data_IF_967830972277
#
_entry.id   IF_967830972277
#
_cell.length_a   1.000
_cell.length_b   1.000
_cell.length_c   1.000
_cell.angle_alpha   90.00
_cell.angle_beta   90.00
_cell.angle_gamma   90.00
#
_symmetry.space_group_name_H-M   'P 1'
#
loop_
_entity.id
_entity.type
_entity.pdbx_description
1 polymer ?
#
# COMPACT_ATOMS: atom_id res chain seq x y z
N UNK A 1 -18.81 -22.85 -15.64
CA UNK A 1 -18.50 -22.44 -13.87
C UNK A 1 -17.65 -21.45 -14.10
N UNK A 2 -16.69 -21.38 -15.31
CA UNK A 2 -15.24 -20.43 -16.07
C UNK A 2 -16.31 -19.07 -15.65
N UNK A 3 -17.34 -18.81 -16.61
CA UNK A 3 -17.88 -17.36 -16.13
C UNK A 3 -18.25 -16.43 -15.73
N UNK A 4 -18.82 -16.92 -13.90
CA UNK A 4 -18.52 -16.39 -13.18
C UNK A 4 -17.51 -16.00 -12.11
N UNK A 5 -16.54 -17.36 -12.26
CA UNK A 5 -15.68 -16.58 -11.21
C UNK A 5 -14.71 -15.58 -11.80
N UNK A 6 -14.54 -15.79 -13.59
CA UNK A 6 -13.99 -14.62 -14.02
C UNK A 6 -14.71 -13.12 -13.93
N UNK A 7 -15.91 -13.32 -13.84
CA UNK A 7 -16.92 -11.58 -13.72
C UNK A 7 -16.26 -11.40 -12.10
N UNK A 8 -16.38 -12.08 -11.12
CA UNK A 8 -15.95 -11.94 -10.14
C UNK A 8 -14.66 -11.75 -9.74
N UNK A 9 -14.15 -11.86 -10.11
CA UNK A 9 -12.45 -11.43 -10.15
C UNK A 9 -12.25 -10.23 -10.85
N UNK A 10 -13.03 -9.97 -12.24
CA UNK A 10 -12.88 -8.71 -12.30
C UNK A 10 -13.21 -7.31 -11.98
N UNK A 11 -14.65 -8.00 -11.49
CA UNK A 11 -15.39 -6.95 -10.28
C UNK A 11 -14.48 -6.46 -9.52
N UNK A 12 -14.03 -7.39 -8.65
CA UNK A 12 -12.83 -7.28 -7.44
C UNK A 12 -11.76 -6.36 -7.88
N UNK A 13 -11.29 -6.78 -8.90
CA UNK A 13 -10.08 -5.96 -9.40
C UNK A 13 -10.24 -4.07 -10.24
N UNK A 14 -11.42 -4.50 -10.22
CA UNK A 14 -12.16 -2.86 -10.25
C UNK A 14 -12.36 -2.07 -9.36
N UNK A 15 -12.47 -2.62 -8.19
CA UNK A 15 -13.33 -2.39 -6.59
C UNK A 15 -11.81 -1.88 -6.05
N UNK A 16 -10.47 -3.20 -6.25
CA UNK A 16 -9.11 -2.94 -5.97
C UNK A 16 -8.68 -1.31 -6.91
N UNK A 17 -8.88 -1.10 -7.60
CA UNK A 17 -8.31 0.03 -8.46
C UNK A 17 -9.16 1.36 -7.83
N UNK A 18 -10.46 1.07 -7.69
CA UNK A 18 -11.50 2.18 -7.10
C UNK A 18 -11.05 2.73 -5.68
N UNK A 19 -10.34 1.81 -4.79
CA UNK A 19 -10.11 1.62 -2.96
C UNK A 19 -8.95 2.65 -3.35
N UNK A 20 -7.69 2.11 -4.44
CA UNK A 20 -6.50 3.00 -4.70
C UNK A 20 -6.50 4.07 -4.99
N UNK A 21 -7.64 4.86 -5.80
CA UNK A 21 -7.66 6.18 -6.18
C UNK A 21 -8.11 7.42 -5.38
N UNK A 22 -9.35 6.05 -4.33
CA UNK A 22 -10.13 6.98 -3.17
C UNK A 22 -9.35 7.02 -2.30
N UNK A 23 -8.16 6.20 -2.19
CA UNK A 23 -7.20 6.39 -0.57
C UNK A 23 -5.99 7.59 -1.05
N UNK A 24 -5.97 7.40 -2.54
CA UNK A 24 -5.14 8.59 -2.68
C UNK A 24 -5.46 9.77 -2.35
N UNK A 25 -6.59 9.91 -3.26
CA UNK A 25 -7.52 11.59 -3.39
C UNK A 25 -7.50 12.14 -1.92
N UNK A 26 -7.78 10.76 -1.12
CA UNK A 26 -8.35 11.64 0.04
C UNK A 26 -6.63 11.88 0.99
N UNK A 27 -5.56 11.35 0.99
CA UNK A 27 -4.15 11.85 1.28
C UNK A 27 -3.72 13.14 0.45
N UNK A 28 -3.94 12.74 -0.61
CA UNK A 28 -3.65 14.39 -1.32
C UNK A 28 -4.40 15.65 -0.67
N UNK A 29 -6.08 15.63 -0.37
CA UNK A 29 -6.72 16.34 0.50
C UNK A 29 -5.69 16.91 1.65
N UNK A 30 -5.65 15.93 2.68
CA UNK A 30 -5.11 16.00 3.87
C UNK A 30 -3.66 17.03 3.64
N UNK A 31 -2.98 16.63 2.71
CA UNK A 31 -2.01 17.14 2.32
C UNK A 31 -2.27 18.74 1.71
N UNK A 32 -3.27 19.18 0.97
CA UNK A 32 -3.50 20.59 0.50
C UNK A 32 -4.19 21.09 1.87
N UNK A 33 -4.65 20.70 2.53
CA UNK A 33 -5.35 20.70 3.70
C UNK A 33 -4.62 21.57 4.80
N UNK A 34 -3.36 20.56 5.38
CA UNK A 34 -2.32 21.20 5.86
C UNK A 34 -1.84 22.23 5.14
N UNK A 35 -1.06 22.44 3.97
CA UNK A 35 -0.38 23.37 3.33
C UNK A 35 -1.71 24.62 3.98
N UNK A 36 -2.78 24.77 3.13
CA UNK A 36 -3.81 26.04 3.53
C UNK A 36 -3.74 26.42 4.79
N UNK A 37 -3.63 25.57 5.64
CA UNK A 37 -3.78 26.33 6.96
C UNK A 37 -2.30 26.24 7.02
N UNK A 38 -1.02 26.15 6.77
CA UNK A 38 0.14 26.86 7.08
C UNK A 38 0.29 28.31 6.62
N UNK A 39 -0.37 28.29 5.43
CA UNK A 39 -0.11 29.39 4.33
C UNK A 39 -1.19 30.68 5.08
N UNK A 40 -2.04 29.72 6.01
CA UNK A 40 -3.34 31.26 6.90
C UNK A 40 -2.34 31.22 7.92
N UNK A 41 -1.55 30.51 8.68
CA UNK A 41 -0.81 30.51 9.71
C UNK A 41 -0.16 31.78 9.39
N UNK A 42 0.79 31.67 8.38
CA UNK A 42 1.79 32.66 8.05
C UNK A 42 1.09 34.25 8.01
N UNK A 43 -0.05 34.54 6.96
CA UNK A 43 -0.76 35.31 6.72
C UNK A 43 -1.14 36.13 7.79
N UNK A 44 -1.80 34.79 8.75
CA UNK A 44 -2.27 35.97 10.36
C UNK A 44 -0.83 36.59 11.10
N UNK A 45 0.06 35.99 11.25
CA UNK A 45 1.83 36.35 11.93
C UNK A 45 1.54 37.36 11.01
N UNK A 46 1.83 38.01 10.07
CA UNK A 46 2.29 39.29 8.76
C UNK A 46 0.92 40.36 9.37
N UNK A 47 -0.53 39.86 9.49
CA UNK A 47 -1.54 40.73 9.77
C UNK A 47 -1.05 41.20 11.31
N UNK A 48 -1.58 40.70 12.51
CA UNK A 48 -1.30 40.48 13.64
C UNK A 48 -0.07 40.27 14.80
N UNK A 49 1.14 39.52 14.00
CA UNK A 49 2.23 39.80 14.77
C UNK A 49 2.61 40.90 15.37
N UNK A 50 3.57 40.93 16.26
CA UNK A 50 3.79 41.90 17.16
C UNK A 50 4.87 42.51 16.78
N UNK A 51 5.49 43.87 16.30
CA UNK A 51 6.14 44.80 15.85
C UNK A 51 7.37 44.64 17.20
N UNK A 52 8.90 43.91 16.45
CA UNK A 52 9.72 43.76 17.59
C UNK A 52 9.89 42.71 17.96
N UNK A 53 9.68 41.60 17.69
CA UNK A 53 10.01 39.93 17.98
C UNK A 53 10.38 39.10 16.86
N UNK A 54 11.19 38.78 17.45
CA UNK A 54 11.68 37.66 16.26
C UNK A 54 11.14 36.52 15.65
N UNK A 55 10.22 36.80 14.74
CA UNK A 55 9.38 35.74 14.27
C UNK A 55 9.68 34.93 13.12
N UNK A 56 11.08 35.00 13.18
CA UNK A 56 12.01 34.22 11.90
C UNK A 56 11.85 32.52 11.71
N UNK A 57 12.43 31.99 13.06
CA UNK A 57 12.02 30.62 13.59
C UNK A 57 10.60 30.18 13.47
N UNK A 58 9.63 31.08 13.85
CA UNK A 58 8.48 30.52 13.36
C UNK A 58 7.68 30.50 11.86
N UNK A 59 8.39 31.25 11.23
CA UNK A 59 8.18 31.12 9.58
C UNK A 59 8.55 29.85 8.64
N UNK A 60 9.80 29.78 9.65
CA UNK A 60 10.89 28.52 9.09
C UNK A 60 10.09 27.11 9.44
N UNK A 61 9.85 27.22 10.71
CA UNK A 61 8.90 26.23 11.16
C UNK A 61 7.38 25.47 10.15
N UNK A 62 7.12 26.90 9.69
CA UNK A 62 5.65 26.62 9.31
C UNK A 62 6.10 26.63 7.56
N UNK A 63 7.06 27.08 6.95
CA UNK A 63 7.98 26.52 5.79
C UNK A 63 8.34 25.71 5.51
N UNK A 64 8.56 24.92 6.45
CA UNK A 64 9.27 23.21 6.46
C UNK A 64 8.39 22.03 6.67
N UNK A 65 7.27 22.97 7.05
CA UNK A 65 6.06 21.70 7.39
C UNK A 65 5.07 21.61 5.87
N UNK A 66 5.53 23.23 5.39
CA UNK A 66 4.19 22.99 3.88
C UNK A 66 5.42 22.30 2.92
N UNK A 67 6.71 22.06 2.93
CA UNK A 67 7.77 21.70 2.17
C UNK A 67 7.66 20.16 2.77
N UNK A 68 7.48 19.68 3.79
CA UNK A 68 7.62 18.18 4.17
C UNK A 68 5.66 17.57 3.44
N UNK A 69 5.03 18.04 3.54
CA UNK A 69 3.42 18.11 2.70
C UNK A 69 3.81 18.08 1.13
N UNK A 70 4.12 18.60 0.63
CA UNK A 70 4.66 19.34 -1.00
C UNK A 70 5.59 17.55 -1.47
N UNK A 71 7.01 17.26 -0.63
CA UNK A 71 7.48 16.11 -0.83
C UNK A 71 6.45 15.07 -0.40
N UNK A 72 5.87 14.74 0.50
CA UNK A 72 5.02 13.65 0.45
C UNK A 72 3.63 13.50 -0.42
N UNK A 73 3.66 14.52 -1.18
CA UNK A 73 2.30 14.80 -2.45
C UNK A 73 2.81 14.49 -3.52
N UNK A 74 4.40 15.05 -3.57
CA UNK A 74 5.22 14.22 -5.17
C UNK A 74 5.64 12.77 -5.01
N UNK A 75 5.73 12.26 -3.77
CA UNK A 75 6.11 10.97 -3.58
C UNK A 75 4.92 9.84 -3.79
N UNK A 76 3.69 10.09 -3.28
CA UNK A 76 2.37 9.57 -3.96
C UNK A 76 1.78 9.51 -4.87
N UNK A 77 2.02 10.83 -5.51
CA UNK A 77 2.30 10.72 -7.34
C UNK A 77 3.25 10.14 -7.95
N UNK A 78 3.93 10.02 -7.86
CA UNK A 78 5.16 9.14 -8.31
C UNK A 78 4.61 8.03 -7.91
N UNK A 79 4.46 6.69 -6.38
CA UNK A 79 3.75 5.71 -6.66
C UNK A 79 2.28 5.41 -7.49
N UNK A 80 1.37 6.53 -7.67
CA UNK A 80 0.24 5.88 -8.41
C UNK A 80 1.06 6.45 -9.91
N UNK A 81 1.68 7.14 -10.06
CA UNK A 81 2.01 7.33 -11.70
C UNK A 81 2.52 5.44 -11.96
N UNK A 82 3.24 4.89 -11.05
CA UNK A 82 4.19 3.94 -11.32
C UNK A 82 2.86 2.64 -11.15
N UNK A 83 2.06 2.86 -10.55
CA UNK A 83 0.79 2.04 -10.19
C UNK A 83 -0.12 1.98 -11.36
N UNK A 84 0.05 2.68 -12.15
CA UNK A 84 -1.14 3.16 -13.06
C UNK A 84 -0.47 2.41 -14.53
N UNK A 85 1.02 2.87 -14.55
CA UNK A 85 1.81 2.21 -15.65
C UNK A 85 1.98 0.30 -15.17
N UNK A 86 1.79 0.02 -14.75
CA UNK A 86 2.36 -1.48 -14.25
C UNK A 86 0.54 -1.74 -14.72
N UNK A 87 -0.54 -1.25 -14.62
CA UNK A 87 -1.81 -1.78 -15.48
C UNK A 87 -2.06 -2.20 -16.36
N UNK A 88 -1.37 -1.37 -17.20
CA UNK A 88 -1.09 -1.55 -18.64
C UNK A 88 0.11 -2.55 -19.43
N UNK A 89 0.23 -3.40 -18.15
CA UNK A 89 1.14 -4.79 -18.41
C UNK A 89 0.88 -5.87 -17.85
N UNK A 90 0.35 -6.92 -19.45
CA UNK A 90 0.08 -8.18 -18.61
C UNK A 90 1.47 -9.36 -17.82
N UNK A 91 2.45 -9.06 -19.11
CA UNK A 91 3.73 -9.76 -18.15
C UNK A 91 4.92 -8.76 -18.37
N UNK A 92 5.37 -8.66 -17.49
CA UNK A 92 6.94 -7.72 -17.46
C UNK A 92 7.44 -8.24 -16.46
N UNK A 93 8.63 -7.89 -16.94
CA UNK A 93 9.97 -7.78 -15.13
C UNK A 93 10.22 -6.63 -14.49
N UNK A 94 9.89 -6.76 -13.53
CA UNK A 94 9.97 -6.45 -12.18
C UNK A 94 10.41 -6.83 -10.65
N UNK A 95 11.13 -5.42 -9.97
CA UNK A 95 11.38 -6.12 -8.87
C UNK A 95 10.34 -5.94 -7.72
N UNK A 96 9.70 -7.16 -7.16
CA UNK A 96 9.24 -7.54 -6.22
C UNK A 96 8.99 -6.44 -4.76
N UNK A 97 10.17 -6.07 -4.48
CA UNK A 97 10.11 -4.72 -3.42
C UNK A 97 9.44 -3.47 -3.81
N UNK A 98 9.99 -3.29 -4.95
CA UNK A 98 9.45 -2.22 -5.53
C UNK A 98 7.86 -1.58 -5.60
N UNK A 99 7.03 -3.00 -6.39
CA UNK A 99 5.71 -3.17 -6.75
C UNK A 99 5.13 -3.53 -5.26
N UNK A 100 5.74 -3.93 -4.21
CA UNK A 100 5.39 -3.76 -2.70
C UNK A 100 5.72 -2.91 -2.52
N UNK A 101 6.58 -1.34 -2.19
CA UNK A 101 6.57 -0.25 -1.58
C UNK A 101 5.31 0.59 -2.34
N UNK A 102 5.68 0.41 -3.54
CA UNK A 102 3.62 1.31 -4.43
C UNK A 102 3.21 0.69 -3.89
N UNK A 103 2.88 -0.19 -3.23
CA UNK A 103 1.17 -1.03 -3.04
C UNK A 103 0.96 -0.29 -1.72
N UNK A 104 2.31 -0.37 -0.92
CA UNK A 104 2.29 -0.06 0.53
C UNK A 104 2.06 1.20 0.55
N UNK A 105 2.21 2.08 0.32
CA UNK A 105 2.47 3.54 0.09
C UNK A 105 1.08 4.05 -0.23
N UNK A 106 1.01 3.38 -1.06
CA UNK A 106 -0.92 3.32 -1.81
C UNK A 106 -2.27 3.14 -0.53
N UNK A 107 -1.86 2.03 0.04
CA UNK A 107 -3.10 1.59 1.45
C UNK A 107 -2.72 2.07 2.52
N UNK A 108 -1.54 2.49 2.67
CA UNK A 108 -0.70 2.84 4.05
C UNK A 108 -2.33 3.48 5.05
N UNK A 109 -3.02 4.35 4.21
CA UNK A 109 -4.07 4.98 4.74
C UNK A 109 -5.54 3.83 5.04
N UNK A 110 -5.58 3.44 4.94
CA UNK A 110 -6.59 1.94 5.26
C UNK A 110 -5.97 1.42 6.39
N UNK A 111 -4.74 0.99 6.26
CA UNK A 111 -3.93 0.29 7.85
C UNK A 111 -4.44 1.53 9.00
N UNK A 112 -4.21 2.60 8.72
CA UNK A 112 -4.00 3.92 9.67
C UNK A 112 -5.85 3.98 10.22
N UNK A 113 -6.63 4.36 9.19
CA UNK A 113 -7.89 4.62 9.33
C UNK A 113 -8.08 3.33 10.23
N UNK A 114 -7.75 2.10 10.56
CA UNK A 114 -8.02 1.11 11.55
C UNK A 114 -7.00 0.96 12.79
N UNK A 115 -6.38 1.94 12.59
CA UNK A 115 -5.15 1.90 13.58
C UNK A 115 -4.19 0.85 13.81
N UNK A 116 -4.08 0.39 12.91
CA UNK A 116 -3.03 -0.77 12.34
C UNK A 116 -1.82 -0.40 11.75
N UNK A 117 -0.84 -0.68 12.08
CA UNK A 117 0.67 -0.44 11.30
C UNK A 117 1.16 -1.56 10.33
N UNK A 118 1.42 -0.91 8.55
CA UNK A 118 1.67 -1.66 8.17
C UNK A 118 3.78 -1.95 8.35
N UNK A 119 4.13 -2.75 8.21
CA UNK A 119 5.91 -2.96 8.97
C UNK A 119 6.65 -3.57 7.44
N UNK A 120 7.66 -3.31 6.90
CA UNK A 120 7.93 -3.36 5.87
C UNK A 120 9.55 -4.29 6.12
N UNK A 121 9.73 -5.84 6.28
CA UNK A 121 10.84 -6.35 6.13
C UNK A 121 11.56 -6.91 4.67
N UNK A 122 11.95 -6.26 3.98
CA UNK A 122 12.19 -6.39 2.53
C UNK A 122 13.60 -7.05 2.61
N UNK A 123 14.34 -8.05 2.11
CA UNK A 123 15.72 -8.63 1.61
C UNK A 123 15.75 -7.77 0.84
N UNK A 124 17.30 -7.23 0.79
CA UNK A 124 18.10 -6.25 -0.29
C UNK A 124 18.22 -7.20 -1.03
N UNK A 125 18.51 -6.85 -2.49
CA UNK A 125 18.88 -7.97 -3.60
C UNK A 125 18.22 -8.65 -3.86
N UNK A 126 17.13 -8.57 -4.11
CA UNK A 126 15.91 -9.28 -4.28
C UNK A 126 16.44 -9.46 -6.15
N UNK A 127 16.45 -10.81 -6.95
CA UNK A 127 16.14 -11.30 -8.03
C UNK A 127 14.45 -10.70 -8.68
N UNK A 128 14.57 -9.85 -9.82
CA UNK A 128 13.50 -9.09 -10.59
C UNK A 128 12.90 -10.73 -10.82
N UNK A 129 11.34 -10.70 -10.92
CA UNK A 129 10.63 -11.68 -11.58
C UNK A 129 10.15 -11.27 -12.69
N UNK A 130 10.06 -11.80 -13.81
CA UNK A 130 8.76 -12.18 -15.18
C UNK A 130 7.30 -12.70 -14.49
N UNK A 131 6.06 -11.81 -14.58
CA UNK A 131 5.20 -12.16 -14.34
C UNK A 131 3.91 -10.96 -14.95
N UNK A 132 3.19 -11.41 -14.03
CA UNK A 132 1.91 -10.49 -14.20
C UNK A 132 1.73 -9.32 -13.03
N UNK A 133 2.41 -8.16 -12.83
CA UNK A 133 2.57 -6.69 -12.13
C UNK A 133 0.80 -6.60 -11.77
N UNK A 134 -0.08 -6.04 -12.26
CA UNK A 134 -0.92 -5.60 -12.05
C UNK A 134 -2.14 -6.85 -10.85
N UNK A 135 -1.34 -8.09 -11.68
CA UNK A 135 -2.75 -9.52 -10.76
C UNK A 135 -2.00 -9.78 -9.33
N UNK A 136 -0.36 -9.78 -9.34
CA UNK A 136 0.18 -9.35 -8.57
C UNK A 136 -0.18 -8.69 -6.69
N UNK A 137 -0.03 -6.95 -7.58
CA UNK A 137 -0.26 -6.19 -6.57
C UNK A 137 -2.00 -6.23 -5.72
N UNK A 138 -2.45 -7.31 -7.30
CA UNK A 138 -4.16 -7.53 -6.73
C UNK A 138 -4.31 -8.18 -5.24
N UNK A 139 -2.89 -9.55 -5.97
CA UNK A 139 -3.42 -10.81 -4.88
C UNK A 139 -2.67 -10.26 -3.78
N UNK A 140 -1.59 -9.31 -3.15
CA UNK A 140 -1.16 -8.81 -2.23
C UNK A 140 -2.35 -8.09 -1.21
N UNK A 141 -2.62 -7.19 -2.37
CA UNK A 141 -4.06 -6.11 -1.56
C UNK A 141 -5.27 -7.12 -1.36
N UNK A 142 -5.23 -7.80 -1.66
CA UNK A 142 -6.19 -8.83 -1.06
C UNK A 142 -6.17 -9.47 0.45
N UNK A 143 -5.29 -9.94 0.43
CA UNK A 143 -4.27 -10.40 1.34
C UNK A 143 -4.47 -9.47 2.22
N UNK A 144 -4.00 -8.27 2.41
CA UNK A 144 -3.78 -7.06 3.19
C UNK A 144 -4.48 -6.84 4.02
N UNK A 145 -5.64 -6.82 2.74
CA UNK A 145 -7.31 -5.91 3.38
C UNK A 145 -7.74 -7.08 4.15
N UNK A 146 -7.90 -8.59 3.32
CA UNK A 146 -8.33 -9.46 4.43
C UNK A 146 -7.52 -9.62 6.15
N UNK A 147 -6.41 -9.36 5.88
CA UNK A 147 -5.82 -9.51 6.81
C UNK A 147 -5.87 -7.95 8.11
N UNK A 148 -6.45 -7.20 7.41
CA UNK A 148 -6.24 -5.83 8.35
C UNK A 148 -8.31 -5.63 8.91
N UNK A 149 -8.62 -6.38 8.00
CA UNK A 149 -10.54 -6.75 8.73
C UNK A 149 -10.50 -8.14 9.69
N UNK A 150 -9.58 -8.75 9.82
CA UNK A 150 -9.37 -9.63 10.71
C UNK A 150 -8.71 -9.36 12.36
N UNK A 151 -7.80 -8.05 12.14
CA UNK A 151 -6.96 -8.09 13.20
C UNK A 151 -7.82 -6.52 13.95
N UNK A 152 -7.41 -6.46 15.50
CA UNK A 152 -7.85 -5.88 16.13
C UNK A 152 -6.98 -4.20 16.17
N UNK A 153 -7.25 -3.06 16.22
CA UNK A 153 -6.92 -1.86 16.29
C UNK A 153 -5.19 -2.03 17.07
N UNK A 154 -4.22 -1.32 16.79
CA UNK A 154 -3.35 -1.24 17.30
C UNK A 154 -2.38 -2.70 17.37
N UNK A 155 -3.12 -3.38 16.01
CA UNK A 155 -1.91 -4.21 15.55
C UNK A 155 -1.16 -4.38 14.71
N UNK A 156 -0.15 -5.02 14.41
CA UNK A 156 0.52 -4.50 13.08
C UNK A 156 0.13 -5.97 12.21
N UNK A 157 0.93 -5.41 11.06
CA UNK A 157 1.03 -6.42 9.79
C UNK A 157 2.46 -6.24 9.13
N UNK A 158 3.39 -7.17 9.36
CA UNK A 158 4.28 -7.35 8.54
C UNK A 158 4.77 -7.96 7.23
N UNK A 159 4.98 -6.98 6.13
CA UNK A 159 5.25 -7.21 5.13
C UNK A 159 6.71 -8.03 5.03
N UNK A 160 6.71 -9.32 4.47
CA UNK A 160 8.31 -9.85 4.22
C UNK A 160 8.27 -10.47 3.05
N UNK A 161 9.90 -10.13 2.41
CA UNK A 161 10.48 -10.96 1.53
C UNK A 161 11.69 -11.54 1.80
N UNK A 162 11.53 -12.61 0.67
CA UNK A 162 12.84 -13.13 1.02
C UNK A 162 13.29 -14.32 -0.26
N UNK A 163 14.01 -14.79 -0.66
CA UNK A 163 14.62 -15.74 -1.40
C UNK A 163 14.95 -16.89 -0.98
N UNK A 164 14.21 -18.54 -1.52
CA UNK A 164 14.28 -19.88 -1.19
C UNK A 164 14.15 -20.27 -2.30
N UNK A 165 14.97 -21.38 -2.66
CA UNK A 165 15.29 -21.70 -3.57
C UNK A 165 14.76 -21.71 -4.63
N UNK A 166 15.67 -20.99 -5.68
CA UNK A 166 14.97 -20.30 -6.72
C UNK A 166 13.83 -19.38 -6.70
N UNK A 167 13.18 -19.58 -5.65
CA UNK A 167 11.55 -18.60 -5.71
C UNK A 167 11.57 -16.97 -4.64
N UNK A 168 10.94 -16.57 -4.61
CA UNK A 168 11.06 -15.05 -4.09
C UNK A 168 9.47 -15.44 -3.48
N UNK A 169 9.84 -15.22 -1.89
CA UNK A 169 8.71 -15.83 -1.20
C UNK A 169 8.47 -13.93 -0.22
N UNK A 170 6.66 -13.62 -0.65
CA UNK A 170 6.45 -12.97 -0.14
C UNK A 170 5.80 -13.30 0.88
N UNK A 171 5.57 -12.71 2.03
CA UNK A 171 5.32 -13.24 3.71
C UNK A 171 4.32 -12.06 4.17
N UNK A 172 3.23 -11.81 4.81
CA UNK A 172 2.19 -11.10 5.03
C UNK A 172 2.19 -11.82 6.56
N UNK A 173 2.56 -11.26 7.52
CA UNK A 173 2.20 -11.87 8.95
C UNK A 173 1.79 -10.69 10.27
N UNK A 174 0.07 -10.46 10.84
CA UNK A 174 -0.05 -10.48 11.36
C UNK A 174 0.72 -10.65 12.73
N UNK A 175 0.42 -9.14 13.41
CA UNK A 175 0.75 -9.19 15.08
C UNK A 175 -0.21 -8.47 15.54
N UNK A 176 -0.70 -9.05 16.63
CA UNK A 176 -1.96 -8.66 16.95
C UNK A 176 -3.25 -9.81 17.77
N UNK A 177 -4.17 -9.26 18.11
CA UNK A 177 -5.20 -9.80 18.38
C UNK A 177 -6.32 -10.43 17.17
N UNK A 178 -6.75 -11.07 16.88
CA UNK A 178 -8.10 -11.35 15.70
C UNK A 178 -8.80 -11.05 16.80
N UNK A 179 -10.34 -10.44 15.58
CA UNK A 179 -11.44 -10.17 15.93
C UNK A 179 -12.25 -11.08 15.71
N UNK A 180 -13.50 -11.81 15.47
CA UNK A 180 -14.69 -12.09 14.61
C UNK A 180 -14.65 -11.42 13.98
N UNK A 181 -14.62 -11.47 12.41
CA UNK A 181 -15.19 -10.84 11.10
C UNK A 181 -15.28 -11.55 10.61
N UNK A 182 -16.38 -11.37 9.40
CA UNK A 182 -16.86 -11.59 8.27
C UNK A 182 -15.69 -11.84 7.58
N UNK A 183 -15.59 -12.92 6.61
CA UNK A 183 -14.75 -13.16 5.76
C UNK A 183 -14.47 -12.15 4.23
N UNK A 184 -13.09 -11.70 4.72
CA UNK A 184 -12.48 -10.31 3.73
C UNK A 184 -13.34 -10.66 2.44
N UNK A 185 -13.27 -9.13 1.87
CA UNK A 185 -14.18 -9.14 0.31
C UNK A 185 -13.62 -10.16 -0.90
N UNK A 186 -12.18 -10.84 -0.72
CA UNK A 186 -11.39 -11.73 -1.74
C UNK A 186 -11.30 -12.83 -0.74
N UNK A 187 -12.32 -14.00 -1.66
CA UNK A 187 -12.26 -15.11 -0.68
C UNK A 187 -11.32 -16.11 -0.71
N UNK A 188 -11.09 -16.90 -0.32
CA UNK A 188 -9.86 -18.07 -0.43
C UNK A 188 -9.48 -18.83 -1.85
N UNK A 189 -10.81 -18.58 -2.80
CA UNK A 189 -10.97 -19.65 -3.84
C UNK A 189 -9.77 -18.72 -4.66
N UNK A 190 -10.45 -17.12 -4.98
CA UNK A 190 -10.26 -16.38 -5.97
C UNK A 190 -8.48 -15.97 -5.60
N UNK A 191 -8.31 -15.62 -4.24
CA UNK A 191 -6.92 -15.90 -4.06
C UNK A 191 -6.01 -17.25 -4.68
N UNK A 192 -6.44 -18.35 -4.52
CA UNK A 192 -5.68 -20.06 -5.02
C UNK A 192 -5.79 -19.63 -6.49
N UNK A 193 -6.80 -18.68 -6.97
CA UNK A 193 -6.56 -18.81 -8.73
C UNK A 193 -5.79 -18.07 -9.21
N UNK A 194 -5.97 -16.61 -8.24
CA UNK A 194 -4.74 -15.75 -9.10
C UNK A 194 -3.54 -16.32 -8.54
N UNK A 195 -3.04 -16.91 -7.37
CA UNK A 195 -1.62 -17.35 -7.42
C UNK A 195 -1.31 -18.13 -8.30
N UNK A 196 -2.51 -19.31 -8.62
CA UNK A 196 -1.92 -19.97 -9.75
C UNK A 196 -2.10 -19.53 -10.84
N UNK A 197 -2.75 -18.22 -12.21
CA UNK A 197 -2.22 -17.53 -12.66
C UNK A 197 -0.80 -17.14 -12.51
N UNK A 198 -0.49 -16.60 -11.17
CA UNK A 198 1.06 -16.30 -11.45
C UNK A 198 2.08 -17.33 -11.26
N UNK A 199 1.59 -18.57 -11.67
CA UNK A 199 2.69 -19.64 -11.71
C UNK A 199 2.95 -20.20 -10.42
N UNK A 200 2.64 -19.49 -9.23
CA UNK A 200 2.89 -19.76 -7.46
C UNK A 200 2.43 -20.99 -6.94
N UNK A 201 2.61 -20.33 -5.81
CA UNK A 201 1.97 -21.19 -4.17
C UNK A 201 1.85 -20.26 -3.51
N UNK A 202 0.81 -20.81 -2.53
CA UNK A 202 -0.04 -19.87 -1.44
C UNK A 202 -0.15 -21.10 -0.25
N UNK A 203 0.51 -20.72 1.24
CA UNK A 203 0.75 -21.51 2.33
C UNK A 203 -0.25 -20.35 3.19
N UNK A 204 -0.91 -21.18 4.08
CA UNK A 204 -1.48 -20.02 5.37
C UNK A 204 -1.38 -21.46 6.28
N UNK A 205 -0.99 -20.72 7.54
CA UNK A 205 -0.44 -21.35 8.78
C UNK A 205 -1.26 -19.80 9.95
N UNK A 206 -0.88 -20.62 11.30
CA UNK A 206 -0.94 -19.72 12.36
C UNK A 206 -0.43 -18.49 12.32
N UNK A 207 0.68 -18.18 11.65
CA UNK A 207 1.60 -17.32 11.68
C UNK A 207 1.34 -16.39 11.02
N UNK A 208 0.94 -16.95 9.72
CA UNK A 208 0.24 -15.29 8.42
C UNK A 208 -0.22 -16.31 7.14
N UNK A 209 0.22 -15.81 5.92
CA UNK A 209 -0.01 -15.90 4.73
C UNK A 209 1.55 -15.81 3.62
N UNK A 210 2.15 -16.70 3.03
CA UNK A 210 3.27 -16.73 2.29
C UNK A 210 2.88 -17.36 0.93
N UNK A 211 3.53 -16.18 0.01
CA UNK A 211 3.09 -16.51 -1.27
C UNK A 211 4.39 -16.75 -1.91
N UNK A 212 4.89 -17.91 -2.50
CA UNK A 212 6.08 -18.23 -3.41
C UNK A 212 5.75 -18.22 -4.81
N UNK A 213 6.99 -17.01 -5.80
CA UNK A 213 6.69 -17.13 -6.73
C UNK A 213 7.93 -17.72 -7.43
N UNK A 214 8.23 -17.82 -8.55
CA UNK A 214 9.52 -17.83 -9.40
C UNK A 214 10.66 -17.25 -9.30
N UNK A 215 11.92 -17.09 -9.22
CA UNK A 215 12.72 -15.98 -9.69
C UNK A 215 12.73 -16.21 -10.74
N UNK A 216 13.25 -14.77 -11.67
CA UNK A 216 14.31 -15.16 -12.92
C UNK A 216 15.50 -15.25 -12.76
N UNK A 217 16.32 -16.67 -12.79
CA UNK A 217 17.38 -17.07 -12.62
C UNK A 217 18.53 -16.38 -13.42
#
# INVERSE_FOLDING_TARGET
MGNRCDQDLRYLQLCFIGKIIAGFTHEIKNHLAIIKESAGLIGDLIKFGKKGKDESAQYLEIIGSVEDQMERTLALFSYLNRFAHRMDMQTAVFNVNESLDELVALINRFAHQRKITLEKEFQRDLPPIKNDPPLFQFLVFCLIENTLMALDKNSKIVLKTSVSAGRILVSIFPKGNFIESEQGPCSREIQDDVVKQLGGSIERDSEGTVIALVSMS
#
